data_IF_598448223366
#
_entry.id   IF_598448223366
#
_cell.length_a   1.000
_cell.length_b   1.000
_cell.length_c   1.000
_cell.angle_alpha   90.00
_cell.angle_beta   90.00
_cell.angle_gamma   90.00
#
_symmetry.space_group_name_H-M   'P 1'
#
loop_
_entity.id
_entity.type
_entity.pdbx_description
1 polymer ?
#
# COMPACT_ATOMS: atom_id res chain seq x y z
N UNK A 1 65.23 -22.71 20.42
CA UNK A 1 63.70 -23.43 20.94
C UNK A 1 63.33 -21.77 20.82
N UNK A 2 61.71 -21.95 20.11
CA UNK A 2 61.10 -21.12 20.16
C UNK A 2 59.80 -21.70 21.30
N UNK A 3 59.38 -20.66 21.83
CA UNK A 3 57.77 -20.62 22.61
C UNK A 3 56.84 -20.86 21.76
N UNK A 4 55.92 -21.93 22.31
CA UNK A 4 54.61 -21.79 21.30
C UNK A 4 53.96 -21.54 21.99
N UNK A 5 53.17 -20.50 22.27
CA UNK A 5 51.90 -19.68 22.87
C UNK A 5 50.32 -20.41 22.43
N UNK A 6 50.20 -21.35 23.63
CA UNK A 6 48.77 -22.01 23.52
C UNK A 6 48.26 -20.61 23.47
N UNK A 7 47.33 -20.11 22.31
CA UNK A 7 46.53 -19.08 22.86
C UNK A 7 45.04 -20.55 23.19
N UNK A 8 44.47 -20.59 23.99
CA UNK A 8 43.22 -21.54 24.43
C UNK A 8 41.72 -20.26 23.82
N UNK A 9 41.76 -20.65 22.76
CA UNK A 9 40.00 -20.39 22.16
C UNK A 9 39.12 -20.88 23.09
N UNK A 10 38.84 -20.12 24.55
CA UNK A 10 37.31 -20.70 25.10
C UNK A 10 36.35 -20.39 24.17
N UNK A 11 35.62 -21.75 24.25
CA UNK A 11 34.46 -21.24 23.12
C UNK A 11 33.43 -20.36 23.70
N UNK A 12 32.75 -19.35 22.78
CA UNK A 12 32.23 -18.47 22.56
C UNK A 12 31.02 -18.69 22.89
N UNK A 13 30.75 -20.28 22.32
CA UNK A 13 29.07 -21.06 22.62
C UNK A 13 28.64 -20.83 24.24
N UNK A 14 29.36 -20.50 25.02
CA UNK A 14 28.66 -20.55 26.67
C UNK A 14 27.77 -19.46 26.59
N UNK A 15 27.59 -18.40 26.34
CA UNK A 15 26.99 -16.92 27.24
C UNK A 15 26.01 -17.14 26.76
N UNK A 16 25.20 -18.06 25.75
CA UNK A 16 23.39 -17.58 25.61
C UNK A 16 22.67 -18.81 26.32
N UNK A 17 23.46 -19.49 27.33
CA UNK A 17 22.77 -20.48 28.25
C UNK A 17 22.10 -20.38 29.63
N UNK A 18 22.05 -19.38 29.83
CA UNK A 18 20.57 -19.09 30.69
C UNK A 18 20.28 -18.11 31.04
N UNK A 19 19.29 -17.55 29.87
CA UNK A 19 18.42 -16.50 30.32
C UNK A 19 17.14 -16.98 31.10
N UNK A 20 17.03 -16.65 32.08
CA UNK A 20 16.04 -17.50 33.36
C UNK A 20 14.67 -17.64 32.36
N UNK A 21 14.14 -18.62 33.31
CA UNK A 21 12.56 -19.11 32.33
C UNK A 21 11.13 -17.88 32.69
N UNK A 22 11.94 -16.65 33.60
CA UNK A 22 11.30 -15.21 33.41
C UNK A 22 11.46 -14.46 32.24
N UNK A 23 12.48 -14.52 31.81
CA UNK A 23 12.66 -13.35 30.59
C UNK A 23 12.24 -14.51 29.25
N UNK A 24 12.19 -15.56 29.09
CA UNK A 24 11.31 -16.49 28.32
C UNK A 24 9.52 -16.24 27.96
N UNK A 25 9.04 -16.52 29.55
CA UNK A 25 7.80 -16.30 29.83
C UNK A 25 7.53 -14.31 29.33
N UNK A 26 7.85 -13.56 29.66
CA UNK A 26 7.77 -12.36 29.42
C UNK A 26 7.82 -12.15 27.87
N UNK A 27 8.92 -12.81 26.99
CA UNK A 27 9.17 -12.66 25.78
C UNK A 27 8.09 -12.80 25.04
N UNK A 28 7.25 -14.25 25.16
CA UNK A 28 5.73 -14.79 24.71
C UNK A 28 5.09 -13.83 25.18
N UNK A 29 4.70 -13.85 26.47
CA UNK A 29 4.02 -12.60 26.91
C UNK A 29 3.54 -11.53 25.59
N UNK A 30 4.95 -10.83 25.26
CA UNK A 30 5.00 -9.54 24.69
C UNK A 30 4.04 -9.72 22.85
N UNK A 31 5.23 -11.11 22.64
CA UNK A 31 4.69 -11.63 20.86
C UNK A 31 3.04 -11.81 20.90
N UNK A 32 2.39 -12.55 21.93
CA UNK A 32 1.08 -12.76 22.02
C UNK A 32 0.34 -11.70 22.04
N UNK A 33 0.83 -10.21 23.39
CA UNK A 33 0.05 -8.85 23.64
C UNK A 33 0.00 -8.41 22.17
N UNK A 34 1.58 -8.09 21.25
CA UNK A 34 1.57 -7.05 19.94
C UNK A 34 0.46 -8.10 19.05
N UNK A 35 0.76 -9.61 19.10
CA UNK A 35 -0.33 -10.12 17.69
C UNK A 35 -1.46 -10.02 18.19
N UNK A 36 -2.42 -9.78 19.35
CA UNK A 36 -3.48 -9.37 19.57
C UNK A 36 -3.81 -7.90 19.82
N UNK A 37 -2.88 -7.29 19.85
CA UNK A 37 -3.32 -5.96 18.98
C UNK A 37 -3.17 -5.62 18.28
N UNK A 38 -2.13 -6.56 17.31
CA UNK A 38 -2.32 -6.47 15.92
C UNK A 38 -3.39 -6.89 15.13
N UNK A 39 -3.81 -7.54 15.79
CA UNK A 39 -5.17 -8.67 15.47
C UNK A 39 -6.38 -7.34 15.28
N UNK A 40 -6.46 -6.73 16.35
CA UNK A 40 -7.57 -5.26 16.54
C UNK A 40 -7.57 -4.47 16.05
N UNK A 41 -6.30 -3.40 15.85
CA UNK A 41 -5.87 -2.51 15.32
C UNK A 41 -6.05 -2.57 14.05
N UNK A 42 -5.08 -2.90 13.26
CA UNK A 42 -5.11 -3.29 12.02
C UNK A 42 -6.30 -3.54 10.83
N UNK A 43 -7.06 -4.38 11.38
CA UNK A 43 -8.61 -4.32 10.84
C UNK A 43 -9.56 -2.82 10.82
N UNK A 44 -9.12 -2.62 12.04
CA UNK A 44 -10.00 -0.80 12.30
C UNK A 44 -9.05 0.11 11.34
N UNK A 45 -7.89 -0.02 11.49
CA UNK A 45 -7.20 1.10 10.08
C UNK A 45 -7.81 0.84 8.82
N UNK A 46 -7.87 -0.37 8.47
CA UNK A 46 -8.46 -0.92 6.78
C UNK A 46 -9.80 -0.59 6.68
N UNK A 47 -10.59 -0.80 8.59
CA UNK A 47 -11.97 0.00 7.76
C UNK A 47 -12.00 1.32 7.80
N UNK A 48 -11.17 2.17 8.75
CA UNK A 48 -11.03 3.43 8.77
C UNK A 48 -10.65 4.02 7.44
N UNK A 49 -10.04 3.58 6.65
CA UNK A 49 -8.89 3.73 5.35
C UNK A 49 -10.48 3.57 3.70
N UNK A 50 -10.63 2.80 4.04
CA UNK A 50 -12.01 2.42 3.35
C UNK A 50 -13.24 3.14 3.45
N UNK A 51 -13.71 3.50 4.76
CA UNK A 51 -14.69 4.32 5.10
C UNK A 51 -14.37 6.01 4.38
N UNK A 52 -13.28 6.42 4.80
CA UNK A 52 -12.98 7.99 4.31
C UNK A 52 -12.93 7.45 2.56
N UNK A 53 -12.33 6.63 1.90
CA UNK A 53 -12.21 6.15 0.55
C UNK A 53 -13.94 5.95 0.25
N UNK A 54 -14.64 5.44 0.34
CA UNK A 54 -15.92 5.42 0.17
C UNK A 54 -17.16 6.92 0.50
N UNK A 55 -17.02 7.86 1.80
CA UNK A 55 -16.93 8.94 1.46
C UNK A 55 -16.70 10.04 0.38
N UNK A 56 -15.53 10.11 0.19
CA UNK A 56 -14.96 10.39 -0.74
C UNK A 56 -15.87 10.12 -2.54
N UNK A 57 -15.88 9.18 -2.46
CA UNK A 57 -16.42 8.40 -4.26
C UNK A 57 -17.67 8.43 -3.73
N UNK A 58 -18.18 8.32 -3.13
CA UNK A 58 -19.81 8.71 -3.13
C UNK A 58 -20.29 9.45 -3.70
N UNK A 59 -20.29 10.85 -3.65
CA UNK A 59 -20.76 11.65 -3.92
C UNK A 59 -20.46 11.79 -5.94
N UNK A 60 -19.42 10.98 -6.23
CA UNK A 60 -19.01 10.65 -7.66
C UNK A 60 -19.59 10.15 -8.35
N UNK A 61 -20.03 8.71 -7.29
CA UNK A 61 -20.84 7.76 -8.36
C UNK A 61 -22.49 8.25 -8.06
N UNK A 62 -22.81 8.96 -7.12
CA UNK A 62 -24.05 9.57 -6.97
C UNK A 62 -24.81 11.09 -7.67
N UNK A 63 -23.55 11.27 -7.92
CA UNK A 63 -23.93 12.87 -8.97
C UNK A 63 -22.72 13.54 -9.52
N UNK A 64 -21.44 12.30 -10.04
CA UNK A 64 -20.60 12.40 -11.01
C UNK A 64 -21.30 12.51 -12.95
N UNK A 65 -20.28 13.54 -13.29
CA UNK A 65 -20.74 13.11 -14.96
C UNK A 65 -19.62 12.42 -15.46
N UNK A 66 -19.61 10.84 -16.27
CA UNK A 66 -18.84 10.36 -17.06
C UNK A 66 -18.45 11.45 -18.02
N UNK A 67 -16.71 11.05 -18.53
CA UNK A 67 -16.52 11.64 -19.65
C UNK A 67 -15.78 10.03 -20.10
N UNK A 68 -14.97 10.04 -21.37
CA UNK A 68 -13.66 9.46 -21.86
C UNK A 68 -12.50 10.42 -21.63
N UNK A 69 -11.91 8.97 -21.28
CA UNK A 69 -9.87 10.12 -21.08
C UNK A 69 -9.00 9.13 -21.74
N UNK A 70 -7.88 9.74 -21.54
CA UNK A 70 -7.11 8.60 -22.01
C UNK A 70 -5.71 8.38 -21.28
N UNK A 71 -5.41 6.98 -20.87
CA UNK A 71 -4.40 6.86 -20.38
C UNK A 71 -3.03 7.23 -20.85
N UNK A 72 -1.91 7.96 -20.15
CA UNK A 72 -0.85 9.07 -20.25
C UNK A 72 0.30 8.53 -19.75
N UNK A 73 0.39 7.24 -18.46
CA UNK A 73 1.76 6.44 -18.12
C UNK A 73 0.49 5.59 -16.87
N UNK A 74 1.48 4.27 -17.26
CA UNK A 74 1.26 3.62 -16.66
C UNK A 74 3.02 3.65 -15.16
N UNK A 75 2.81 3.89 -14.35
CA UNK A 75 3.58 4.24 -13.25
C UNK A 75 3.96 2.38 -12.43
N UNK A 76 5.07 1.95 -12.97
CA UNK A 76 5.92 0.66 -12.84
C UNK A 76 5.26 0.46 -11.05
N UNK A 77 5.19 -0.87 -10.28
CA UNK A 77 4.91 -1.36 -9.27
C UNK A 77 5.77 -1.02 -8.07
N UNK A 78 5.34 0.31 -7.30
CA UNK A 78 5.92 0.50 -5.83
C UNK A 78 5.37 -0.51 -5.21
N UNK A 79 5.77 -1.57 -5.21
CA UNK A 79 4.43 -2.96 -4.58
C UNK A 79 3.63 -3.77 -5.24
N UNK A 80 2.43 -4.25 -4.20
CA UNK A 80 1.56 -4.42 -4.80
C UNK A 80 -0.01 -3.58 -5.34
N UNK A 81 0.40 -2.36 -6.07
CA UNK A 81 -0.30 -1.67 -6.94
C UNK A 81 0.43 -1.07 -7.72
N UNK A 82 -0.20 -0.73 -8.87
CA UNK A 82 0.30 -0.01 -9.60
C UNK A 82 -0.63 1.62 -10.02
N UNK A 83 0.18 2.48 -10.49
CA UNK A 83 -0.66 3.97 -10.23
C UNK A 83 -0.58 4.20 -11.69
N UNK A 84 -1.85 5.02 -12.17
CA UNK A 84 -2.20 4.79 -13.87
C UNK A 84 -2.86 6.43 -13.77
N UNK A 85 -1.74 7.09 -14.39
CA UNK A 85 -2.28 8.56 -14.81
C UNK A 85 -2.85 8.40 -16.37
N UNK A 86 -3.67 9.48 -16.03
CA UNK A 86 -4.94 9.44 -17.25
C UNK A 86 -5.20 11.07 -17.74
N UNK A 87 -5.76 11.56 -18.76
CA UNK A 87 -6.18 12.80 -18.99
C UNK A 87 -7.83 12.76 -19.40
N UNK A 88 -8.33 13.93 -19.28
CA UNK A 88 -9.55 14.05 -19.80
C UNK A 88 -10.18 15.26 -20.05
N UNK A 89 -10.90 15.41 -20.84
CA UNK A 89 -11.30 17.17 -21.21
C UNK A 89 -12.89 17.35 -20.82
N UNK A 90 -13.18 18.49 -20.30
CA UNK A 90 -14.19 18.84 -19.59
C UNK A 90 -14.64 20.24 -20.22
N UNK A 91 -15.20 20.48 -21.06
CA UNK A 91 -15.67 22.09 -21.25
C UNK A 91 -14.22 22.55 -21.97
N UNK A 92 -13.56 21.43 -22.20
CA UNK A 92 -12.24 22.29 -23.69
C UNK A 92 -10.78 22.79 -22.73
N UNK A 93 -11.50 22.63 -21.23
CA UNK A 93 -10.15 22.55 -20.24
C UNK A 93 -9.36 21.19 -19.95
N UNK A 94 -8.26 20.62 -20.41
CA UNK A 94 -7.80 19.18 -19.95
C UNK A 94 -7.71 19.04 -18.35
N UNK A 95 -7.80 17.88 -17.99
CA UNK A 95 -7.51 17.58 -16.59
C UNK A 95 -6.77 16.31 -16.30
N UNK A 96 -6.14 15.74 -15.25
CA UNK A 96 -5.48 14.84 -15.22
C UNK A 96 -5.76 14.48 -13.70
N UNK A 97 -5.88 13.27 -13.75
CA UNK A 97 -6.50 12.09 -12.72
C UNK A 97 -5.22 10.90 -12.67
N UNK A 98 -5.39 10.57 -11.01
CA UNK A 98 -4.52 9.33 -10.76
C UNK A 98 -5.15 7.97 -9.90
N UNK A 99 -5.00 7.41 -10.57
CA UNK A 99 -6.15 6.17 -10.04
C UNK A 99 -4.47 4.47 -9.57
N UNK A 100 -5.12 4.38 -8.70
CA UNK A 100 -4.33 3.06 -7.85
C UNK A 100 -5.15 1.67 -7.92
N UNK A 101 -4.28 0.87 -8.66
CA UNK A 101 -4.64 -0.48 -8.87
C UNK A 101 -3.98 -1.57 -8.26
N UNK A 102 -4.50 -2.52 -8.00
CA UNK A 102 -3.38 -3.95 -7.94
C UNK A 102 -2.35 -4.24 -9.31
N UNK A 103 -1.39 -4.80 -8.80
CA UNK A 103 -0.37 -4.36 -9.68
C UNK A 103 -0.42 -6.24 -10.79
N UNK A 104 -1.43 -6.68 -10.23
CA UNK A 104 -1.81 -7.77 -11.10
C UNK A 104 -2.48 -7.62 -12.35
N UNK A 105 -3.04 -6.15 -12.38
CA UNK A 105 -3.90 -6.04 -13.49
C UNK A 105 -3.07 -4.88 -14.27
N UNK A 106 -1.78 -4.68 -14.01
CA UNK A 106 -0.78 -3.58 -14.79
C UNK A 106 -0.93 -4.25 -16.33
N UNK A 107 -0.94 -5.88 -16.63
CA UNK A 107 -0.73 -6.05 -18.52
C UNK A 107 -2.04 -5.60 -18.71
N UNK A 108 -3.20 -5.46 -18.34
CA UNK A 108 -4.72 -4.51 -18.49
C UNK A 108 -4.29 -3.25 -19.07
N UNK A 109 -3.57 -2.91 -18.85
CA UNK A 109 -3.24 -1.08 -18.86
C UNK A 109 -2.19 -0.82 -19.76
N UNK A 110 -2.19 -0.05 -20.95
CA UNK A 110 -0.93 0.84 -21.86
C UNK A 110 -1.73 2.07 -22.15
N UNK A 111 -0.59 2.82 -22.18
CA UNK A 111 -0.70 4.32 -22.38
C UNK A 111 -1.39 4.49 -23.52
N UNK A 112 -2.57 5.30 -23.92
CA UNK A 112 -3.18 5.52 -25.21
C UNK A 112 -4.73 4.37 -24.63
N UNK A 113 -4.72 4.04 -24.20
CA UNK A 113 -5.94 2.97 -23.57
C UNK A 113 -6.77 4.05 -23.39
N UNK A 114 -8.47 4.08 -23.60
CA UNK A 114 -9.15 4.92 -23.30
C UNK A 114 -9.81 4.21 -21.68
N UNK A 115 -9.72 5.69 -21.24
CA UNK A 115 -10.30 5.21 -19.80
C UNK A 115 -12.00 6.10 -19.56
N UNK A 116 -12.77 5.06 -18.70
CA UNK A 116 -14.28 6.33 -18.58
C UNK A 116 -14.07 6.68 -17.25
N UNK A 117 -14.04 8.17 -16.79
CA UNK A 117 -13.65 9.45 -15.95
C UNK A 117 -14.80 9.12 -15.64
N UNK A 118 -14.98 9.31 -13.87
CA UNK A 118 -16.16 10.04 -13.01
C UNK A 118 -15.72 10.99 -12.63
N UNK A 119 -16.50 12.64 -12.74
CA UNK A 119 -15.89 13.45 -12.12
C UNK A 119 -16.83 14.22 -11.75
N UNK A 120 -16.36 15.34 -10.62
CA UNK A 120 -17.57 15.95 -9.93
C UNK A 120 -18.28 16.94 -10.71
N UNK A 121 -19.25 17.52 -11.09
CA UNK A 121 -19.36 18.88 -12.05
C UNK A 121 -18.49 19.91 -11.38
N UNK A 122 -18.68 20.08 -10.08
CA UNK A 122 -18.18 21.82 -9.58
C UNK A 122 -16.89 21.32 -8.90
N UNK A 123 -15.90 20.75 -9.41
CA UNK A 123 -15.02 20.26 -9.45
C UNK A 123 -13.85 19.05 -10.13
N UNK A 124 -13.72 19.29 -11.52
CA UNK A 124 -13.57 18.31 -12.21
C UNK A 124 -12.09 17.99 -12.16
N UNK A 125 -11.10 18.49 -10.74
CA UNK A 125 -10.02 17.51 -10.77
C UNK A 125 -10.48 16.53 -9.09
N UNK A 126 -11.63 16.36 -8.73
CA UNK A 126 -12.05 15.86 -8.15
C UNK A 126 -12.75 14.61 -9.25
N UNK A 127 -11.79 13.41 -9.59
CA UNK A 127 -12.19 12.61 -10.77
C UNK A 127 -11.99 11.00 -10.06
N UNK A 128 -12.17 9.98 -10.15
CA UNK A 128 -11.94 8.78 -10.50
C UNK A 128 -12.07 8.32 -11.60
N UNK A 129 -10.80 7.44 -12.23
CA UNK A 129 -10.73 6.15 -13.44
C UNK A 129 -11.80 5.29 -13.01
N UNK A 130 -12.45 5.01 -13.98
CA UNK A 130 -13.27 3.35 -14.12
C UNK A 130 -12.09 2.30 -14.47
N UNK A 131 -11.72 1.24 -14.32
CA UNK A 131 -11.45 -0.17 -15.30
C UNK A 131 -12.99 -0.31 -15.86
N UNK A 132 -12.47 -1.35 -17.20
CA UNK A 132 -13.61 -1.57 -17.91
C UNK A 132 -13.58 -2.81 -17.95
#
# INVERSE_FOLDING_TARGET
MPDVYHYQMEPIAKSLRTRSPLVRGLFWACIVYVSVLSLGLAPLLIALTRAKQARRLDPLFEHGVACEGEVTHVLGPGGWTVSIAYIFTVAGKRYTGHMEYPARLREDWHAGDAVTVLYAPHDPADNIGLFR
#
